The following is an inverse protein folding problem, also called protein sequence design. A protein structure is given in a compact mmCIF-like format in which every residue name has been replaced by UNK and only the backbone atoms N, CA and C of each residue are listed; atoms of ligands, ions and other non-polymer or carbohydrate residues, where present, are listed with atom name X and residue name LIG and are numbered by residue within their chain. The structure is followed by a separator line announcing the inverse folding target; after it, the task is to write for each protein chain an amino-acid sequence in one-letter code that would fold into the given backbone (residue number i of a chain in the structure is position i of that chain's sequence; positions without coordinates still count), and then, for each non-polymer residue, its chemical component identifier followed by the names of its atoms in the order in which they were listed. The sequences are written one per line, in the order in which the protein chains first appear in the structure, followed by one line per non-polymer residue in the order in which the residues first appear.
data_IF_651945689682
#
_entry.id   IF_651945689682
#
_cell.length_a   1.000
_cell.length_b   1.000
_cell.length_c   1.000
_cell.angle_alpha   90.00
_cell.angle_beta   90.00
_cell.angle_gamma   90.00
#
_symmetry.space_group_name_H-M   'P 1'
#
loop_
_entity.id
_entity.type
_entity.pdbx_description
1 polymer ?
#
# COMPACT_ATOMS: atom_id res chain seq x y z
N UNK A 1 -32.55 -43.93 -7.90
CA UNK A 1 -32.37 -43.05 -6.95
C UNK A 1 -31.29 -42.77 -5.95
N UNK A 2 -30.71 -43.98 -5.71
CA UNK A 2 -29.85 -44.04 -4.73
C UNK A 2 -27.91 -43.46 -4.98
N UNK A 3 -27.73 -43.98 -6.36
CA UNK A 3 -26.02 -43.35 -7.11
C UNK A 3 -25.85 -42.28 -7.12
N UNK A 4 -27.02 -41.18 -7.10
CA UNK A 4 -26.43 -39.85 -7.35
C UNK A 4 -26.31 -39.14 -6.34
N UNK A 5 -26.67 -39.34 -5.65
CA UNK A 5 -26.20 -39.14 -4.09
C UNK A 5 -24.77 -39.38 -3.24
N UNK A 6 -24.13 -40.66 -3.92
CA UNK A 6 -22.95 -41.08 -3.91
C UNK A 6 -21.72 -40.60 -4.23
N UNK A 7 -22.35 -39.94 -5.41
CA UNK A 7 -21.16 -39.02 -5.97
C UNK A 7 -21.02 -37.67 -5.80
N UNK A 8 -22.43 -36.93 -5.59
CA UNK A 8 -22.04 -35.74 -4.94
C UNK A 8 -21.29 -35.57 -4.02
N UNK A 9 -21.83 -36.76 -3.00
CA UNK A 9 -20.38 -36.75 -2.01
C UNK A 9 -19.17 -37.05 -2.05
N UNK A 10 -18.26 -37.41 -2.84
CA UNK A 10 -17.03 -37.43 -3.33
C UNK A 10 -16.62 -36.46 -3.85
N UNK A 11 -16.94 -35.26 -4.61
CA UNK A 11 -16.86 -34.61 -5.32
C UNK A 11 -17.07 -33.55 -4.31
N UNK A 12 -17.40 -32.79 -2.80
CA UNK A 12 -17.53 -32.51 -1.67
C UNK A 12 -16.01 -31.43 -1.40
N UNK A 13 -15.37 -33.04 -1.01
CA UNK A 13 -14.13 -32.60 -0.58
C UNK A 13 -12.83 -32.08 -1.10
N UNK A 14 -13.09 -32.47 -2.20
CA UNK A 14 -12.24 -31.74 -3.86
C UNK A 14 -13.08 -30.38 -3.84
N UNK A 15 -13.84 -29.98 -3.79
CA UNK A 15 -14.30 -28.91 -4.11
C UNK A 15 -13.98 -27.93 -2.91
N UNK A 16 -13.53 -27.97 -1.86
CA UNK A 16 -13.43 -27.46 -0.68
C UNK A 16 -12.13 -27.33 -0.77
N UNK A 17 -11.11 -28.23 -0.79
CA UNK A 17 -9.76 -28.17 -1.10
C UNK A 17 -9.26 -27.08 -2.14
N UNK A 18 -10.33 -26.47 -3.22
CA UNK A 18 -9.82 -25.53 -4.01
C UNK A 18 -9.79 -24.09 -3.55
N UNK A 19 -10.61 -24.19 -2.49
CA UNK A 19 -10.88 -22.50 -1.51
C UNK A 19 -9.92 -22.65 -0.48
N UNK A 20 -8.52 -23.35 -0.39
CA UNK A 20 -7.84 -23.58 0.75
C UNK A 20 -6.65 -22.01 -0.29
N UNK A 21 -6.91 -21.03 -0.07
CA UNK A 21 -6.51 -19.42 -0.46
C UNK A 21 -5.64 -19.69 0.91
N UNK A 22 -4.14 -19.60 0.87
CA UNK A 22 -3.21 -19.21 1.74
C UNK A 22 -3.11 -17.91 1.42
N UNK A 23 -3.58 -17.36 2.95
CA UNK A 23 -3.25 -15.66 2.73
C UNK A 23 -2.10 -15.48 2.44
N UNK A 24 -1.53 -15.65 1.66
CA UNK A 24 0.39 -15.06 1.50
C UNK A 24 0.46 -13.41 2.63
N UNK A 25 0.93 -13.71 3.46
CA UNK A 25 1.38 -12.12 4.03
C UNK A 25 2.05 -11.07 2.84
N UNK A 26 1.60 -10.25 3.08
CA UNK A 26 1.67 -8.97 2.45
C UNK A 26 2.87 -8.31 2.54
N UNK A 27 3.73 -8.47 1.15
CA UNK A 27 5.32 -7.88 0.80
C UNK A 27 5.44 -6.45 0.81
N UNK A 28 5.53 -5.99 1.98
CA UNK A 28 5.62 -4.21 1.48
C UNK A 28 7.06 -3.68 1.68
N UNK A 29 7.35 -2.46 1.15
CA UNK A 29 8.78 -1.84 0.73
C UNK A 29 9.13 -1.24 2.80
N UNK A 30 9.87 -1.08 3.21
CA UNK A 30 10.25 -0.49 4.40
C UNK A 30 11.84 0.53 4.09
N UNK A 31 11.14 1.75 4.84
CA UNK A 31 12.06 2.56 4.57
C UNK A 31 11.81 3.80 5.71
N UNK A 32 12.85 4.73 5.72
CA UNK A 32 12.81 5.90 6.53
C UNK A 32 13.60 6.96 5.52
N UNK A 33 13.05 8.27 5.22
CA UNK A 33 13.63 8.93 5.20
C UNK A 33 14.41 9.74 6.06
N UNK A 34 13.63 9.80 6.85
CA UNK A 34 14.72 10.26 8.81
C UNK A 34 16.23 9.62 8.40
N UNK A 35 16.38 8.30 8.15
CA UNK A 35 17.22 7.71 8.26
C UNK A 35 18.18 7.82 7.00
N UNK A 36 18.29 8.27 5.69
CA UNK A 36 18.47 8.67 4.73
C UNK A 36 20.09 9.81 5.05
N UNK A 37 20.75 9.17 4.68
CA UNK A 37 22.41 10.11 4.47
C UNK A 37 22.12 11.61 3.99
N UNK A 38 22.79 12.50 4.40
CA UNK A 38 22.83 13.71 3.76
C UNK A 38 22.77 13.42 2.54
N UNK A 39 22.01 14.11 1.50
CA UNK A 39 22.17 13.84 0.20
C UNK A 39 21.62 12.39 -0.17
N UNK A 40 21.66 11.86 0.23
CA UNK A 40 20.56 10.52 -0.43
C UNK A 40 19.16 11.04 0.00
N UNK A 41 18.13 9.93 -0.88
CA UNK A 41 16.94 9.85 -0.95
C UNK A 41 16.53 8.55 -1.19
N UNK A 42 16.45 7.67 -0.73
CA UNK A 42 16.27 6.18 -0.40
C UNK A 42 14.58 5.63 -0.52
N UNK A 43 14.55 6.88 0.44
CA UNK A 43 12.80 6.36 0.38
C UNK A 43 11.75 7.22 0.24
N UNK A 44 12.44 8.15 -1.17
CA UNK A 44 11.60 8.96 -1.99
C UNK A 44 10.90 10.16 -1.45
N UNK A 45 11.88 11.23 -0.66
CA UNK A 45 10.44 12.24 0.17
C UNK A 45 10.84 13.10 -1.17
N UNK A 46 11.61 13.42 -1.69
CA UNK A 46 11.80 14.26 -2.98
C UNK A 46 11.89 13.52 -4.14
N UNK A 47 12.37 12.35 -4.24
CA UNK A 47 12.55 11.85 -5.58
C UNK A 47 11.28 10.63 -6.32
N UNK A 48 11.32 10.76 -7.20
CA UNK A 48 10.11 9.47 -7.05
C UNK A 48 11.10 7.87 -6.82
N UNK A 49 10.23 7.63 -5.76
CA UNK A 49 11.25 6.17 -5.28
C UNK A 49 11.19 4.86 -6.21
N UNK A 50 12.64 4.67 -5.51
CA UNK A 50 13.53 3.34 -7.02
C UNK A 50 13.06 2.21 -6.60
N UNK A 51 11.74 1.78 -6.33
CA UNK A 51 11.61 0.33 -6.15
C UNK A 51 12.71 -1.01 -6.56
N UNK A 52 13.07 -0.48 -7.50
CA UNK A 52 14.47 -1.45 -7.74
C UNK A 52 15.47 -1.52 -7.20
N UNK A 53 15.87 -0.59 -6.39
CA UNK A 53 16.90 -0.39 -5.30
C UNK A 53 16.59 -1.12 -4.09
N UNK A 54 15.50 -1.49 -3.68
CA UNK A 54 14.86 -1.82 -2.41
C UNK A 54 14.44 -3.31 -2.57
N UNK A 55 13.93 -4.00 -1.96
CA UNK A 55 13.86 -5.25 -1.61
C UNK A 55 12.45 -5.07 -0.67
N UNK A 56 11.26 -5.71 -1.10
CA UNK A 56 10.03 -5.70 -0.17
C UNK A 56 9.97 -6.80 0.60
N UNK A 57 9.76 -6.60 2.01
CA UNK A 57 9.37 -7.67 3.28
C UNK A 57 8.33 -7.98 3.28
N UNK A 58 8.77 -9.43 3.57
CA UNK A 58 7.13 -10.07 4.04
C UNK A 58 6.82 -9.45 5.43
N UNK A 59 5.26 -8.94 5.99
CA UNK A 59 4.90 -8.45 7.21
C UNK A 59 5.16 -9.26 8.40
N UNK A 60 4.73 -10.72 8.02
CA UNK A 60 4.96 -11.65 9.37
C UNK A 60 5.97 -12.13 9.49
N UNK A 61 7.14 -11.53 8.44
CA UNK A 61 8.54 -12.38 8.50
C UNK A 61 9.19 -11.85 9.52
N UNK A 62 10.60 -12.06 10.16
CA UNK A 62 11.70 -11.30 11.79
C UNK A 62 11.84 -10.70 10.68
N UNK A 63 12.13 -10.29 9.64
CA UNK A 63 13.00 -9.25 8.82
C UNK A 63 11.99 -8.20 8.97
N UNK A 64 10.48 -8.24 8.69
CA UNK A 64 9.79 -6.83 9.17
C UNK A 64 9.92 -6.03 10.78
N UNK A 65 9.82 -4.88 10.34
CA UNK A 65 10.24 -3.66 11.70
C UNK A 65 8.66 -4.28 12.36
N UNK A 66 7.31 -4.06 11.81
CA UNK A 66 5.94 -4.43 12.02
C UNK A 66 5.67 -5.95 11.60
N UNK A 67 4.51 -6.33 12.58
CA UNK A 67 4.12 -7.17 11.86
C UNK A 67 3.06 -7.03 11.34
N UNK A 68 2.11 -7.10 9.88
CA UNK A 68 0.58 -7.09 9.37
C UNK A 68 0.25 -7.06 8.42
N UNK A 69 -0.62 -7.47 7.81
CA UNK A 69 -1.40 -7.20 6.57
C UNK A 69 -1.53 -6.22 5.68
N UNK A 70 -1.44 -5.01 5.60
CA UNK A 70 -1.22 -3.72 4.86
C UNK A 70 0.01 -3.26 4.72
N UNK A 71 0.29 -2.78 4.06
CA UNK A 71 1.52 -1.66 3.47
C UNK A 71 0.67 -0.33 3.77
N UNK A 72 1.93 0.28 4.41
CA UNK A 72 1.43 1.55 4.91
C UNK A 72 2.70 2.48 3.91
N UNK A 73 2.26 4.17 4.09
CA UNK A 73 2.81 5.21 3.34
C UNK A 73 2.89 6.37 4.21
N UNK A 74 3.42 6.72 4.75
CA UNK A 74 3.55 7.74 5.34
C UNK A 74 4.30 8.87 4.87
N UNK A 75 3.06 10.34 4.58
CA UNK A 75 4.22 11.43 4.46
C UNK A 75 4.39 12.40 5.19
N UNK A 76 4.95 13.20 6.10
CA UNK A 76 4.89 14.55 6.11
C UNK A 76 5.79 15.54 5.49
N UNK A 77 5.15 17.13 6.10
CA UNK A 77 5.87 17.79 5.19
C UNK A 77 6.07 19.20 6.37
N UNK A 78 7.00 20.05 6.08
CA UNK A 78 6.92 21.42 6.81
C UNK A 78 5.59 22.44 5.97
N UNK A 79 5.17 23.40 7.13
CA UNK A 79 4.42 24.24 6.32
C UNK A 79 4.82 25.01 5.36
N UNK A 80 4.28 25.80 4.04
CA UNK A 80 4.61 26.80 3.47
C UNK A 80 4.36 27.82 4.49
N UNK A 81 5.89 28.79 4.73
CA UNK A 81 5.67 29.78 5.33
C UNK A 81 6.93 30.57 5.20
N UNK A 82 6.72 31.94 5.43
CA UNK A 82 8.30 32.70 4.62
C UNK A 82 8.97 32.79 5.53
N UNK A 83 9.27 32.29 7.25
CA UNK A 83 9.77 31.99 8.08
C UNK A 83 10.95 31.02 8.05
N UNK A 84 10.89 29.98 7.64
CA UNK A 84 11.67 29.09 7.52
C UNK A 84 12.07 28.55 6.26
N UNK A 85 14.15 28.43 6.27
CA UNK A 85 14.34 28.64 5.36
C UNK A 85 14.69 27.15 4.53
N UNK A 86 13.93 26.33 5.23
CA UNK A 86 14.14 24.73 5.53
C UNK A 86 13.03 24.05 5.35
N UNK A 87 12.58 23.88 3.78
CA UNK A 87 11.64 23.33 3.37
C UNK A 87 11.85 21.77 3.43
N UNK A 88 11.25 20.93 4.39
CA UNK A 88 11.65 19.16 4.52
C UNK A 88 10.11 18.26 4.38
N UNK A 89 10.79 17.13 4.20
CA UNK A 89 9.79 16.33 3.46
C UNK A 89 10.18 14.60 3.87
N UNK A 90 9.49 14.08 4.72
CA UNK A 90 9.54 12.65 5.38
C UNK A 90 8.76 11.91 4.53
N UNK A 91 9.49 10.95 4.15
CA UNK A 91 8.52 9.74 3.70
C UNK A 91 8.81 8.30 4.70
N UNK A 92 7.99 7.47 4.87
CA UNK A 92 8.26 6.28 5.52
C UNK A 92 7.08 5.42 5.26
N UNK A 93 7.95 4.30 4.86
CA UNK A 93 7.45 3.00 3.99
C UNK A 93 7.40 1.80 5.34
N UNK A 94 6.68 1.36 5.04
CA UNK A 94 6.33 -0.39 6.59
C UNK A 94 4.95 -0.81 6.14
N UNK A 95 5.31 -2.09 7.03
CA UNK A 95 3.61 -3.09 7.10
C UNK A 95 3.17 -1.67 8.25
N UNK A 96 1.74 -2.55 8.32
CA UNK A 96 0.64 -2.13 9.19
C UNK A 96 -0.09 -3.39 9.69
N UNK A 97 -0.02 -3.39 10.91
CA UNK A 97 -1.09 -4.31 11.31
C UNK A 97 -2.89 -3.94 11.10
N UNK A 98 -2.94 -2.30 11.41
CA UNK A 98 -4.32 -2.12 11.15
C UNK A 98 -4.21 -0.63 10.06
N UNK A 99 -4.91 -0.46 9.33
CA UNK A 99 -5.61 0.75 8.51
C UNK A 99 -6.10 1.43 9.58
N UNK A 100 -5.35 2.71 9.93
CA UNK A 100 -5.84 3.31 10.57
C UNK A 100 -7.15 4.47 10.05
N UNK A 101 -7.62 4.56 8.57
CA UNK A 101 -8.32 5.03 7.59
C UNK A 101 -9.71 3.86 7.51
N UNK A 102 -9.41 2.30 8.31
CA UNK A 102 -10.86 1.59 8.19
C UNK A 102 -11.23 1.02 6.80
N UNK A 103 -10.32 1.84 5.63
CA UNK A 103 -10.69 1.09 4.36
C UNK A 103 -8.74 1.56 3.59
N UNK A 104 -8.56 0.59 2.90
CA UNK A 104 -7.58 0.51 1.85
C UNK A 104 -7.81 0.87 0.75
N UNK A 105 -6.65 1.56 0.31
CA UNK A 105 -6.30 2.29 -1.15
C UNK A 105 -7.16 3.38 -1.14
N UNK A 106 -6.80 4.17 0.05
CA UNK A 106 -7.33 5.57 0.28
C UNK A 106 -6.38 5.59 1.08
N UNK A 107 -6.08 7.56 1.32
CA UNK A 107 -5.22 8.15 1.96
C UNK A 107 -5.77 9.66 2.61
N UNK A 108 -5.78 8.82 4.68
CA UNK A 108 -6.06 10.60 5.12
C UNK A 108 -4.93 11.63 5.41
N UNK A 109 -5.30 12.82 5.27
CA UNK A 109 -4.44 13.52 4.97
C UNK A 109 -5.25 14.45 5.92
N UNK A 110 -4.28 15.12 6.76
CA UNK A 110 -4.75 16.73 7.73
C UNK A 110 -3.33 17.59 7.99
N UNK A 111 -3.04 18.56 8.52
CA UNK A 111 -2.05 19.46 9.22
C UNK A 111 -2.62 19.60 10.65
N UNK A 112 -1.28 19.54 11.38
CA UNK A 112 -1.06 19.32 12.63
C UNK A 112 -1.50 21.30 13.38
N UNK A 113 -2.00 21.53 14.16
CA UNK A 113 -1.91 22.59 14.82
C UNK A 113 -0.19 23.12 14.77
N UNK A 114 0.36 23.06 14.56
CA UNK A 114 1.94 23.57 14.36
C UNK A 114 2.03 23.97 12.50
N UNK A 115 1.20 23.76 11.69
CA UNK A 115 1.52 23.67 10.27
C UNK A 115 1.93 22.20 9.61
N UNK A 116 2.46 21.48 10.30
CA UNK A 116 2.46 20.35 9.68
C UNK A 116 2.10 19.55 8.61
N UNK A 117 1.61 19.19 7.62
CA UNK A 117 0.98 18.45 6.42
C UNK A 117 1.32 16.96 6.85
N UNK A 118 0.44 16.15 7.06
CA UNK A 118 0.50 14.88 7.05
C UNK A 118 -0.42 13.99 6.12
N UNK A 119 0.13 13.06 5.46
CA UNK A 119 -0.71 12.06 4.39
C UNK A 119 -0.05 10.58 4.99
N UNK A 120 -1.35 9.79 5.51
CA UNK A 120 -1.35 8.87 5.35
C UNK A 120 -2.11 7.29 4.83
N UNK A 121 -1.31 6.66 3.94
CA UNK A 121 -2.12 5.68 2.81
C UNK A 121 -1.91 4.30 3.46
N UNK A 122 -3.09 3.73 2.89
CA UNK A 122 -2.44 2.00 3.78
C UNK A 122 -3.44 1.10 1.78
N UNK A 123 -2.37 0.20 1.73
CA UNK A 123 -3.07 -0.78 0.69
C UNK A 123 -2.31 -2.31 1.45
N UNK A 124 -3.30 -3.37 0.31
CA UNK A 124 -3.43 -4.14 0.59
C UNK A 124 -2.59 -5.58 -0.31
N UNK A 125 -1.99 -4.88 -1.01
CA UNK A 125 -1.03 -5.57 -2.41
C UNK A 125 -0.31 -5.44 -2.12
N UNK A 126 0.57 -6.52 -2.59
CA UNK A 126 2.29 -6.12 -2.89
C UNK A 126 3.00 -5.05 -3.51
N UNK A 127 3.60 -4.87 -2.29
CA UNK A 127 4.52 -3.45 -3.19
C UNK A 127 3.48 -2.43 -2.85
N UNK A 128 2.69 -2.18 -3.12
CA UNK A 128 1.62 -0.96 -2.98
C UNK A 128 1.77 0.50 -2.80
N UNK A 129 2.81 0.17 -1.48
CA UNK A 129 3.24 1.46 -0.87
C UNK A 129 4.81 2.04 -2.22
N UNK A 130 5.02 1.43 -2.75
CA UNK A 130 5.65 1.59 -3.56
C UNK A 130 5.26 3.39 -4.80
N UNK A 131 3.88 3.51 -4.66
CA UNK A 131 3.55 4.29 -5.95
C UNK A 131 3.59 5.90 -4.88
N UNK A 132 3.15 6.76 -5.22
CA UNK A 132 2.75 8.24 -5.11
C UNK A 132 1.38 7.96 -5.25
N UNK A 133 0.15 7.77 -4.47
CA UNK A 133 -1.27 7.53 -4.84
C UNK A 133 -1.90 8.89 -5.75
N UNK A 134 -2.01 8.18 -6.50
CA UNK A 134 -2.49 9.52 -7.58
C UNK A 134 -2.64 8.21 -8.96
N UNK A 135 -3.18 6.78 -8.48
CA UNK A 135 -3.56 5.86 -9.21
C UNK A 135 -5.56 6.08 -9.84
N UNK A 136 -5.71 6.78 -9.96
CA UNK A 136 -7.40 6.70 -10.81
C UNK A 136 -7.21 6.09 -12.02
N UNK A 137 -7.22 5.11 -12.19
CA UNK A 137 -7.14 4.02 -13.23
C UNK A 137 -7.23 4.63 -14.36
N UNK A 138 -6.18 4.62 -15.44
CA UNK A 138 -6.43 4.79 -16.68
C UNK A 138 -7.38 3.89 -17.25
N UNK A 139 -7.34 2.66 -16.74
CA UNK A 139 -8.98 1.72 -16.90
C UNK A 139 -10.53 2.29 -16.96
N UNK A 140 -10.18 3.04 -15.98
CA UNK A 140 -11.77 3.54 -15.61
C UNK A 140 -11.69 4.73 -16.68
N UNK A 141 -10.66 5.26 -17.45
CA UNK A 141 -10.64 6.72 -18.12
C UNK A 141 -11.22 6.12 -19.95
N UNK A 142 -10.01 4.65 -19.77
CA UNK A 142 -10.68 4.16 -21.25
C UNK A 142 -11.50 3.39 -21.43
N UNK A 143 -12.75 3.00 -20.00
CA UNK A 143 -13.74 2.16 -20.04
C UNK A 143 -14.96 3.19 -20.38
N UNK A 144 -14.63 4.90 -19.51
CA UNK A 144 -15.59 5.69 -20.28
C UNK A 144 -15.38 5.86 -21.42
N UNK A 145 -14.11 6.28 -22.26
CA UNK A 145 -13.98 6.80 -23.67
C UNK A 145 -14.60 5.51 -24.30
N UNK A 146 -15.00 4.19 -24.38
CA UNK A 146 -14.83 3.10 -25.45
C UNK A 146 -16.64 3.01 -24.83
N UNK A 147 -17.18 3.61 -23.96
CA UNK A 147 -18.22 2.93 -23.48
C UNK A 147 -18.95 4.69 -24.36
N UNK A 148 -18.64 5.66 -24.07
CA UNK A 148 -19.04 6.96 -25.05
C UNK A 148 -18.66 6.95 -26.31
N UNK A 149 -18.16 6.03 -26.80
CA UNK A 149 -17.69 5.24 -28.61
C UNK A 149 -18.59 4.89 -28.88
N UNK A 150 -19.52 4.01 -28.32
CA UNK A 150 -19.97 2.77 -28.62
C UNK A 150 -21.97 3.50 -28.30
N UNK A 151 -22.29 4.60 -28.05
CA UNK A 151 -23.32 5.21 -27.85
C UNK A 151 -23.44 6.44 -28.76
#
# INVERSE_FOLDING_TARGET
MMEFSCKLILHLPVLMMLFVHESEAVRCYQCSSAEDKKGEDNCGAYRKFDKWSHIAVECNSEESHMPGSFCMKVTQQSPKGFIWNGRWRQVIRRCASVADTGVTGVCNWGVYENGIYWEECYCSEDECNSSNTNVLSVGLLLLCLIIFRYH
#
